data_IF_411250066585
#
_entry.id   IF_411250066585
#
_cell.length_a   1.000
_cell.length_b   1.000
_cell.length_c   1.000
_cell.angle_alpha   90.00
_cell.angle_beta   90.00
_cell.angle_gamma   90.00
#
_symmetry.space_group_name_H-M   'P 1'
#
loop_
_entity.id
_entity.type
_entity.pdbx_description
1 polymer ?
#
# COMPACT_ATOMS: atom_id res chain seq x y z
N UNK A 1 -34.00 -28.35 -0.57
CA UNK A 1 -33.89 -27.78 -2.27
C UNK A 1 -33.40 -26.81 -2.51
N UNK A 2 -32.22 -26.80 -3.57
CA UNK A 2 -30.28 -25.91 -3.32
C UNK A 2 -31.04 -25.96 -5.14
N UNK A 3 -31.45 -24.48 -5.16
CA UNK A 3 -31.85 -23.67 -6.81
C UNK A 3 -30.80 -23.86 -7.34
N UNK A 4 -30.73 -23.58 -8.42
CA UNK A 4 -29.44 -23.59 -9.60
C UNK A 4 -28.67 -22.47 -8.84
N UNK A 5 -27.22 -22.64 -8.80
CA UNK A 5 -27.30 -21.18 -8.46
C UNK A 5 -26.68 -19.50 -9.43
N UNK A 6 -27.31 -19.78 -10.51
CA UNK A 6 -27.39 -18.79 -11.56
C UNK A 6 -28.81 -18.36 -11.19
N UNK A 7 -29.67 -19.25 -10.59
CA UNK A 7 -31.69 -18.48 -10.25
C UNK A 7 -31.04 -18.11 -8.93
N UNK A 8 -30.30 -18.79 -7.92
CA UNK A 8 -30.29 -17.86 -6.21
C UNK A 8 -29.71 -16.50 -6.77
N UNK A 9 -28.74 -16.18 -7.62
CA UNK A 9 -27.67 -15.09 -8.00
C UNK A 9 -28.70 -13.97 -8.90
N UNK A 10 -29.52 -14.54 -9.55
CA UNK A 10 -30.55 -13.52 -10.23
C UNK A 10 -31.67 -13.10 -9.13
N UNK A 11 -32.34 -14.05 -8.10
CA UNK A 11 -33.16 -13.73 -7.28
C UNK A 11 -32.40 -12.41 -6.37
N UNK A 12 -31.10 -13.19 -5.67
CA UNK A 12 -30.38 -12.22 -4.96
C UNK A 12 -29.83 -10.64 -5.18
N UNK A 13 -29.66 -11.08 -6.22
CA UNK A 13 -29.59 -9.30 -6.87
C UNK A 13 -30.95 -8.61 -6.89
N UNK A 14 -32.05 -9.13 -7.83
CA UNK A 14 -33.48 -8.29 -7.95
C UNK A 14 -33.92 -8.07 -6.20
N UNK A 15 -33.67 -8.52 -5.14
CA UNK A 15 -33.73 -8.26 -4.09
C UNK A 15 -32.81 -7.20 -3.16
N UNK A 16 -32.03 -6.80 -3.53
CA UNK A 16 -30.54 -6.24 -3.61
C UNK A 16 -30.82 -5.00 -3.59
N UNK A 17 -30.93 -4.68 -5.33
CA UNK A 17 -31.39 -3.39 -6.06
C UNK A 17 -32.05 -2.39 -5.12
N UNK A 18 -33.59 -2.86 -4.89
CA UNK A 18 -34.37 -1.90 -3.86
C UNK A 18 -33.23 -1.32 -2.91
N UNK A 19 -32.55 -2.08 -2.29
CA UNK A 19 -32.12 -1.60 -0.90
C UNK A 19 -31.05 -0.70 -1.43
N UNK A 20 -30.22 -0.81 -2.07
CA UNK A 20 -29.01 -0.36 -2.59
C UNK A 20 -29.21 0.93 -3.73
N UNK A 21 -30.60 1.32 -3.95
CA UNK A 21 -31.13 2.59 -4.42
C UNK A 21 -31.50 3.08 -3.01
N UNK A 22 -32.46 2.67 -1.83
CA UNK A 22 -32.46 3.00 -0.77
C UNK A 22 -31.27 3.95 -0.11
N UNK A 23 -30.61 3.31 -0.02
CA UNK A 23 -29.36 3.74 0.63
C UNK A 23 -28.58 4.39 0.16
N UNK A 24 -28.60 4.79 -1.86
CA UNK A 24 -28.22 5.89 -2.08
C UNK A 24 -29.14 7.49 -1.99
N UNK A 25 -30.43 7.35 -1.61
CA UNK A 25 -31.28 7.90 -1.64
C UNK A 25 -31.22 8.48 -0.02
N UNK A 26 -30.99 8.09 0.75
CA UNK A 26 -30.68 8.36 2.41
C UNK A 26 -29.37 8.94 2.29
N UNK A 27 -28.66 8.94 1.31
CA UNK A 27 -27.11 9.60 1.26
C UNK A 27 -27.40 11.01 0.11
N UNK A 28 -28.60 10.83 -0.51
CA UNK A 28 -28.59 12.18 -1.18
C UNK A 28 -29.41 13.01 -0.27
N UNK A 29 -30.11 12.69 0.55
CA UNK A 29 -31.35 13.42 1.65
C UNK A 29 -30.38 13.26 2.68
N UNK A 30 -29.28 13.45 3.17
CA UNK A 30 -28.22 13.41 4.08
C UNK A 30 -28.51 12.70 4.95
N UNK A 31 -28.91 11.78 5.29
CA UNK A 31 -29.58 11.04 6.38
C UNK A 31 -28.25 10.26 6.68
N UNK A 32 -27.60 9.28 5.97
CA UNK A 32 -26.52 9.11 6.21
C UNK A 32 -25.34 10.01 5.75
N UNK A 33 -24.17 9.49 6.64
CA UNK A 33 -22.78 10.49 6.53
C UNK A 33 -22.18 9.70 4.96
N UNK A 34 -21.90 9.81 3.94
CA UNK A 34 -21.41 9.11 3.08
C UNK A 34 -20.40 8.20 2.87
N UNK A 35 -19.57 8.01 4.23
CA UNK A 35 -18.82 6.61 4.70
C UNK A 35 -19.05 5.66 5.10
N UNK A 36 -20.61 6.25 5.69
CA UNK A 36 -21.68 5.06 5.77
C UNK A 36 -22.63 4.71 4.99
N UNK A 37 -22.96 5.52 3.86
CA UNK A 37 -23.33 5.06 2.99
C UNK A 37 -22.97 3.93 2.00
N UNK A 38 -21.41 4.60 1.79
CA UNK A 38 -20.69 3.43 1.05
C UNK A 38 -20.10 2.07 1.95
N UNK A 39 -20.31 2.33 3.06
CA UNK A 39 -20.05 1.31 4.05
C UNK A 39 -21.61 0.43 3.85
N UNK A 40 -22.84 0.85 3.86
CA UNK A 40 -23.80 -0.13 3.49
C UNK A 40 -23.62 -0.29 2.07
N UNK A 41 -24.07 0.48 1.28
CA UNK A 41 -23.52 0.07 -0.16
C UNK A 41 -22.14 -1.35 -0.48
N UNK A 42 -21.32 -1.46 0.49
CA UNK A 42 -20.27 -1.93 0.52
C UNK A 42 -20.61 -3.65 0.68
N UNK A 43 -21.42 -3.20 1.92
CA UNK A 43 -22.01 -4.76 2.89
C UNK A 43 -22.88 -5.18 1.95
N UNK A 44 -24.28 -4.72 1.10
CA UNK A 44 -25.11 -5.23 0.27
C UNK A 44 -24.49 -4.92 -1.02
N UNK A 45 -23.74 -4.90 -1.19
CA UNK A 45 -22.59 -5.20 -2.42
C UNK A 45 -22.47 -6.50 -2.27
N UNK A 46 -21.45 -6.56 -0.94
CA UNK A 46 -20.36 -7.87 -0.62
C UNK A 46 -22.00 -9.29 -0.83
N UNK A 47 -23.17 -8.50 -0.62
CA UNK A 47 -23.99 -9.90 -0.87
C UNK A 47 -24.32 -10.30 -2.81
N UNK A 48 -23.89 -9.58 -3.62
CA UNK A 48 -24.51 -9.26 -5.22
C UNK A 48 -23.00 -9.83 -5.65
N UNK A 49 -21.84 -10.54 -4.88
CA UNK A 49 -20.82 -10.62 -5.15
C UNK A 49 -20.54 -12.05 -5.80
N UNK A 50 -20.28 -12.64 -6.41
CA UNK A 50 -20.03 -14.08 -7.34
C UNK A 50 -19.24 -14.80 -5.61
N UNK A 51 -19.30 -15.92 -6.12
CA UNK A 51 -18.56 -16.98 -5.21
C UNK A 51 -16.89 -16.78 -4.80
N UNK A 52 -16.17 -16.25 -5.74
CA UNK A 52 -15.04 -15.93 -6.13
C UNK A 52 -14.33 -14.93 -5.89
N UNK A 53 -15.40 -14.09 -4.58
CA UNK A 53 -14.55 -13.04 -4.24
C UNK A 53 -14.30 -12.93 -2.50
N UNK A 54 -14.81 -14.19 -1.83
CA UNK A 54 -15.17 -14.81 -0.82
C UNK A 54 -14.00 -14.59 0.29
N UNK A 55 -12.98 -14.05 -0.43
CA UNK A 55 -11.43 -14.76 0.12
C UNK A 55 -11.01 -13.24 1.39
N UNK A 56 -11.39 -12.06 0.81
CA UNK A 56 -11.25 -10.86 0.96
C UNK A 56 -12.13 -9.71 1.95
N UNK A 57 -13.04 -10.55 1.42
CA UNK A 57 -14.78 -10.31 2.57
C UNK A 57 -15.61 -11.10 3.00
N UNK A 58 -14.96 -12.47 3.45
CA UNK A 58 -15.90 -13.34 4.64
C UNK A 58 -15.89 -12.80 6.01
N UNK A 59 -16.84 -12.45 6.86
CA UNK A 59 -16.91 -12.26 7.94
C UNK A 59 -16.16 -13.02 8.65
N UNK A 60 -15.23 -14.45 8.59
CA UNK A 60 -14.16 -15.24 9.50
C UNK A 60 -14.00 -16.17 8.73
N UNK A 61 -12.62 -15.81 8.80
CA UNK A 61 -11.74 -17.07 8.03
C UNK A 61 -11.76 -18.28 8.55
N UNK A 62 -12.53 -19.76 7.59
CA UNK A 62 -12.90 -20.50 8.86
C UNK A 62 -11.55 -21.20 8.61
N UNK A 63 -11.57 -22.15 10.18
CA UNK A 63 -9.90 -22.22 10.35
C UNK A 63 -9.18 -23.02 8.81
N UNK A 64 -10.01 -23.96 8.36
CA UNK A 64 -9.55 -24.44 7.19
C UNK A 64 -8.52 -24.00 6.35
N UNK A 65 -8.95 -22.59 6.10
CA UNK A 65 -8.63 -21.64 5.01
C UNK A 65 -7.53 -20.61 6.08
N UNK A 66 -7.41 -20.45 6.89
CA UNK A 66 -6.33 -20.18 7.58
C UNK A 66 -5.01 -20.68 8.12
N UNK A 67 -5.21 -22.15 8.28
CA UNK A 67 -4.00 -22.91 8.32
C UNK A 67 -3.78 -23.63 6.50
N UNK A 68 -4.85 -23.36 5.74
CA UNK A 68 -4.06 -23.38 3.99
C UNK A 68 -2.89 -22.27 4.12
N UNK A 69 -3.50 -20.95 4.13
CA UNK A 69 -2.74 -19.65 3.92
C UNK A 69 -1.38 -19.83 4.80
N UNK A 70 -1.49 -19.99 6.59
CA UNK A 70 -0.39 -20.31 7.48
C UNK A 70 0.60 -21.14 6.77
N UNK A 71 -0.23 -22.55 6.17
CA UNK A 71 0.87 -23.46 5.84
C UNK A 71 1.67 -23.00 4.44
N UNK A 72 1.05 -22.02 3.68
CA UNK A 72 1.55 -21.58 2.58
C UNK A 72 2.56 -20.56 2.83
N UNK A 73 2.32 -19.97 3.90
CA UNK A 73 3.48 -18.94 4.41
C UNK A 73 4.37 -19.31 5.00
N UNK A 74 4.39 -20.47 6.24
CA UNK A 74 5.11 -21.58 6.63
C UNK A 74 6.12 -22.08 5.66
N UNK A 75 5.90 -22.64 4.75
CA UNK A 75 6.37 -23.30 2.93
C UNK A 75 7.20 -22.03 2.65
N UNK A 76 6.66 -20.79 2.50
CA UNK A 76 7.40 -19.96 1.46
C UNK A 76 8.46 -19.41 2.70
N UNK A 77 8.61 -19.31 4.37
CA UNK A 77 9.43 -18.66 5.01
C UNK A 77 11.03 -20.25 5.18
N UNK A 78 10.16 -21.38 5.36
CA UNK A 78 10.82 -22.35 5.31
C UNK A 78 11.79 -22.38 3.89
N UNK A 79 11.07 -22.61 2.62
CA UNK A 79 11.87 -22.72 1.42
C UNK A 79 12.83 -21.31 1.68
N UNK A 80 12.45 -20.42 1.99
CA UNK A 80 13.85 -18.78 2.39
C UNK A 80 14.67 -19.09 3.29
N UNK A 81 14.66 -20.06 3.96
CA UNK A 81 15.38 -19.90 5.48
C UNK A 81 16.23 -21.23 4.47
N UNK A 82 15.56 -22.05 3.70
CA UNK A 82 16.46 -23.25 3.26
C UNK A 82 17.58 -22.87 2.15
N UNK A 83 16.84 -21.85 1.43
CA UNK A 83 17.61 -21.12 0.24
C UNK A 83 18.72 -20.60 1.11
N UNK A 84 18.53 -19.66 2.34
CA UNK A 84 19.76 -18.88 2.99
C UNK A 84 20.49 -19.67 3.45
N UNK A 85 20.31 -20.88 3.81
CA UNK A 85 21.17 -21.84 4.47
C UNK A 85 22.15 -22.50 3.22
N UNK A 86 21.50 -22.82 2.45
CA UNK A 86 22.20 -23.24 1.35
C UNK A 86 22.92 -22.53 0.39
N UNK A 87 22.64 -21.01 0.58
CA UNK A 87 24.02 -20.23 0.07
C UNK A 87 25.03 -19.92 1.69
N UNK A 88 24.90 -19.87 2.82
CA UNK A 88 25.98 -20.60 3.54
C UNK A 88 26.40 -21.77 3.70
N UNK A 89 26.64 -22.62 2.40
CA UNK A 89 26.82 -23.88 2.97
C UNK A 89 26.76 -24.78 3.83
N UNK A 90 25.59 -23.94 4.75
CA UNK A 90 25.27 -25.34 6.16
C UNK A 90 24.68 -26.32 5.57
N UNK A 91 24.14 -26.74 4.13
CA UNK A 91 23.37 -27.66 3.59
C UNK A 91 24.40 -29.13 3.32
N UNK A 92 24.46 -30.04 4.09
CA UNK A 92 24.73 -31.12 3.82
C UNK A 92 24.13 -32.50 3.32
N UNK A 93 24.23 -33.10 1.84
CA UNK A 93 23.38 -34.02 1.89
C UNK A 93 23.20 -34.62 0.83
N UNK A 94 23.09 -36.24 0.13
CA UNK A 94 22.44 -36.53 -1.25
C UNK A 94 20.87 -35.52 -1.81
N UNK A 95 20.10 -35.43 -1.44
CA UNK A 95 18.97 -34.98 -1.95
C UNK A 95 19.72 -33.10 -1.98
N UNK A 96 20.00 -32.67 -3.13
CA UNK A 96 20.28 -31.47 -3.64
C UNK A 96 19.28 -30.40 -3.22
N UNK A 97 20.05 -29.25 -3.03
CA UNK A 97 18.46 -28.21 -2.81
C UNK A 97 17.31 -27.89 -4.41
N UNK A 98 17.75 -28.55 -5.56
CA UNK A 98 16.83 -28.64 -6.16
C UNK A 98 16.02 -29.82 -5.62
N UNK A 99 16.08 -30.79 -5.29
CA UNK A 99 15.22 -31.93 -4.99
C UNK A 99 14.35 -31.09 -4.02
N UNK A 100 14.87 -30.67 -3.06
CA UNK A 100 13.85 -30.34 -1.31
C UNK A 100 12.81 -29.27 -1.79
N UNK A 101 13.52 -28.48 -2.89
CA UNK A 101 12.31 -27.21 -3.74
C UNK A 101 11.51 -27.89 -5.15
N UNK A 102 11.99 -28.61 -5.38
CA UNK A 102 11.03 -29.16 -6.69
C UNK A 102 10.33 -30.43 -6.13
N UNK A 103 10.39 -30.91 -5.19
CA UNK A 103 9.33 -31.99 -4.64
C UNK A 103 8.37 -31.38 -4.50
N UNK A 104 8.35 -30.34 -3.45
CA UNK A 104 7.16 -29.38 -3.00
C UNK A 104 6.35 -28.73 -4.06
N UNK A 105 7.06 -28.08 -5.00
CA UNK A 105 6.70 -27.38 -6.42
C UNK A 105 5.39 -28.21 -7.15
N UNK A 106 5.71 -29.50 -7.11
CA UNK A 106 5.69 -30.38 -8.44
C UNK A 106 4.57 -30.61 -7.64
N UNK A 107 4.79 -31.33 -6.53
CA UNK A 107 3.47 -32.08 -5.45
C UNK A 107 2.50 -31.07 -5.18
N UNK A 108 2.55 -29.85 -4.63
CA UNK A 108 1.31 -28.94 -4.60
C UNK A 108 0.66 -28.13 -6.35
N UNK A 109 1.28 -28.00 -6.97
CA UNK A 109 0.54 -27.94 -8.38
C UNK A 109 -0.04 -29.00 -8.76
N UNK A 110 0.47 -30.27 -8.86
CA UNK A 110 -0.15 -31.89 -9.06
C UNK A 110 -1.47 -30.96 -8.39
N UNK A 111 -1.65 -31.29 -6.73
CA UNK A 111 -2.56 -31.29 -5.88
C UNK A 111 -3.45 -30.13 -6.09
N UNK A 112 -3.35 -28.69 -6.79
CA UNK A 112 -3.71 -27.85 -7.19
C UNK A 112 -4.51 -28.32 -8.13
N UNK A 113 -3.85 -28.50 -9.33
CA UNK A 113 -4.67 -29.16 -10.21
C UNK A 113 -5.51 -29.68 -10.51
N UNK A 114 -5.49 -30.69 -9.43
CA UNK A 114 -6.32 -32.00 -9.13
C UNK A 114 -7.83 -31.45 -8.32
N UNK A 115 -7.50 -30.67 -7.22
CA UNK A 115 -8.68 -29.61 -6.57
C UNK A 115 -9.41 -28.80 -7.35
N UNK A 116 -8.62 -28.34 -8.51
CA UNK A 116 -9.65 -27.58 -9.22
C UNK A 116 -10.20 -27.93 -10.36
N UNK A 117 -10.02 -29.49 -10.81
CA UNK A 117 -10.74 -29.91 -11.50
C UNK A 117 -11.77 -30.95 -10.45
N UNK A 118 -11.65 -31.08 -9.56
CA UNK A 118 -12.58 -31.66 -8.63
C UNK A 118 -13.54 -30.49 -7.93
N UNK A 119 -13.51 -29.17 -8.61
CA UNK A 119 -14.48 -28.22 -8.25
C UNK A 119 -14.61 -28.05 -6.47
N UNK A 120 -13.22 -28.30 -5.93
CA UNK A 120 -12.64 -27.39 -4.53
C UNK A 120 -12.07 -26.44 -4.83
N UNK A 121 -12.63 -25.46 -6.01
CA UNK A 121 -11.77 -24.09 -6.25
C UNK A 121 -10.50 -23.43 -5.33
N UNK A 122 -12.10 -22.85 -4.29
CA UNK A 122 -10.92 -22.25 -2.40
C UNK A 122 -9.80 -22.80 -2.54
N UNK A 123 -9.80 -24.05 -2.07
CA UNK A 123 -8.00 -24.75 -1.56
C UNK A 123 -7.44 -24.66 -2.51
N UNK A 124 -7.57 -25.41 -4.18
CA UNK A 124 -6.74 -25.26 -4.96
C UNK A 124 -6.21 -23.59 -5.57
N UNK A 125 -7.07 -22.72 -5.12
CA UNK A 125 -6.05 -21.32 -5.03
C UNK A 125 -5.05 -20.86 -4.04
N UNK A 126 -5.44 -21.88 -2.93
CA UNK A 126 -4.16 -21.63 -1.93
C UNK A 126 -3.53 -22.36 -2.25
N UNK A 127 -3.34 -23.75 -2.80
CA UNK A 127 -2.06 -24.33 -3.37
C UNK A 127 -1.33 -23.74 -4.70
N UNK A 128 -2.22 -23.31 -5.03
CA UNK A 128 -1.24 -22.47 -6.34
C UNK A 128 -0.76 -21.51 -6.03
N UNK A 129 -1.67 -20.37 -5.03
CA UNK A 129 -0.69 -19.85 -4.29
C UNK A 129 0.64 -19.76 -3.64
N UNK A 130 0.49 -20.69 -3.02
CA UNK A 130 1.59 -21.78 -2.36
C UNK A 130 3.23 -21.61 -3.45
N UNK A 131 2.64 -22.30 -4.77
CA UNK A 131 3.20 -22.81 -5.32
C UNK A 131 4.10 -21.84 -6.31
N UNK A 132 3.13 -20.43 -6.60
CA UNK A 132 4.26 -19.17 -7.20
C UNK A 132 4.66 -18.67 -6.32
N UNK A 133 4.68 -18.67 -4.76
CA UNK A 133 5.34 -17.97 -3.59
C UNK A 133 7.03 -19.03 -4.01
N UNK A 134 6.71 -20.30 -4.29
CA UNK A 134 8.09 -21.53 -4.18
C UNK A 134 8.54 -21.11 -5.43
N UNK A 135 8.21 -20.85 -6.44
CA UNK A 135 8.55 -20.58 -7.90
C UNK A 135 10.34 -19.63 -8.52
N UNK A 136 10.59 -18.14 -7.51
CA UNK A 136 11.30 -17.45 -7.38
C UNK A 136 12.46 -18.49 -6.82
N UNK A 137 12.37 -18.81 -6.05
CA UNK A 137 13.29 -19.36 -4.79
C UNK A 137 13.84 -20.83 -5.62
N UNK A 138 12.81 -21.80 -5.76
CA UNK A 138 13.14 -23.06 -7.08
C UNK A 138 14.34 -22.35 -7.97
N UNK A 139 13.53 -21.61 -8.79
CA UNK A 139 14.41 -21.29 -10.30
C UNK A 139 15.54 -20.75 -9.62
N UNK A 140 16.18 -19.76 -8.59
CA UNK A 140 17.30 -19.68 -8.15
C UNK A 140 18.46 -20.35 -7.81
N UNK A 141 17.74 -21.67 -7.37
CA UNK A 141 18.34 -22.67 -6.81
C UNK A 141 18.70 -23.29 -8.11
N UNK A 142 17.95 -23.69 -8.97
CA UNK A 142 18.62 -24.53 -9.84
C UNK A 142 19.36 -23.89 -11.52
N UNK A 143 19.07 -22.46 -11.61
CA UNK A 143 19.75 -21.59 -12.21
C UNK A 143 21.24 -21.71 -11.40
N UNK A 144 21.56 -21.41 -9.72
CA UNK A 144 22.71 -21.95 -8.78
C UNK A 144 23.33 -22.88 -8.80
N UNK A 145 22.69 -24.25 -8.79
CA UNK A 145 23.08 -25.15 -9.14
C UNK A 145 23.99 -25.76 -10.77
N UNK A 146 23.05 -25.04 -11.51
CA UNK A 146 23.41 -25.48 -13.01
C UNK A 146 25.03 -24.04 -13.47
N UNK A 147 25.13 -23.42 -12.57
CA UNK A 147 26.20 -22.43 -12.67
C UNK A 147 25.84 -21.61 -13.78
N UNK A 148 24.56 -20.91 -13.88
CA UNK A 148 23.93 -20.27 -15.13
C UNK A 148 23.85 -18.73 -14.51
N UNK A 149 24.44 -17.56 -15.73
CA UNK A 149 24.53 -16.40 -14.94
C UNK A 149 25.47 -16.11 -13.37
N UNK A 150 26.24 -16.23 -13.12
CA UNK A 150 26.91 -16.67 -11.82
C UNK A 150 27.16 -15.13 -11.67
N UNK A 151 27.11 -14.63 -10.60
CA UNK A 151 27.37 -14.02 -10.15
C UNK A 151 28.69 -12.88 -10.15
N UNK A 152 29.13 -11.93 -10.83
CA UNK A 152 30.20 -11.51 -10.61
C UNK A 152 30.96 -10.40 -9.87
N UNK A 153 30.34 -10.33 -8.81
CA UNK A 153 30.71 -9.76 -7.05
C UNK A 153 31.01 -7.85 -7.95
N UNK A 154 30.15 -7.89 -8.90
CA UNK A 154 30.19 -5.93 -9.32
C UNK A 154 29.41 -5.06 -8.38
N UNK A 155 29.91 -4.27 -7.69
CA UNK A 155 29.29 -3.19 -7.19
C UNK A 155 28.13 -2.58 -7.59
N UNK A 156 27.81 -3.15 -9.21
CA UNK A 156 26.12 -2.41 -9.64
C UNK A 156 25.56 -3.94 -9.32
N UNK A 157 25.65 -4.86 -8.74
CA UNK A 157 24.87 -6.24 -8.55
C UNK A 157 23.81 -5.63 -7.32
N UNK A 158 22.43 -6.33 -7.86
CA UNK A 158 21.62 -5.33 -6.49
C UNK A 158 21.07 -6.36 -5.26
N UNK A 159 21.78 -7.49 -5.69
CA UNK A 159 21.72 -8.61 -4.32
C UNK A 159 23.28 -9.24 -4.16
N UNK A 160 23.98 -7.97 -3.56
CA UNK A 160 25.56 -8.57 -3.55
C UNK A 160 25.85 -9.41 -4.29
N UNK A 161 26.89 -10.47 -3.61
CA UNK A 161 28.36 -11.11 -4.68
C UNK A 161 27.33 -12.72 -5.09
N UNK A 162 25.85 -12.99 -4.61
CA UNK A 162 25.54 -14.03 -4.49
C UNK A 162 24.40 -14.64 -5.24
N UNK A 163 24.11 -13.45 -6.49
CA UNK A 163 22.93 -13.26 -6.84
C UNK A 163 23.39 -12.23 -8.38
N UNK A 164 23.66 -12.72 -9.16
CA UNK A 164 23.64 -11.80 -10.71
C UNK A 164 21.94 -11.19 -11.19
N UNK A 165 22.02 -9.72 -11.24
CA UNK A 165 21.15 -9.20 -12.09
C UNK A 165 20.45 -10.00 -13.14
N UNK A 166 21.33 -10.62 -13.67
CA UNK A 166 20.56 -11.10 -15.19
C UNK A 166 20.06 -12.20 -14.65
N UNK A 167 20.36 -13.35 -13.05
CA UNK A 167 19.89 -14.82 -12.80
C UNK A 167 18.27 -13.49 -12.07
N UNK A 168 18.49 -12.55 -11.26
CA UNK A 168 16.99 -12.16 -10.88
C UNK A 168 16.05 -12.05 -11.87
N UNK A 169 16.39 -11.29 -13.09
CA UNK A 169 15.59 -10.59 -13.79
C UNK A 169 14.76 -12.34 -14.80
N UNK A 170 15.40 -13.18 -14.70
CA UNK A 170 14.90 -14.35 -15.80
C UNK A 170 14.00 -14.90 -14.29
N UNK A 171 14.79 -15.03 -13.46
CA UNK A 171 13.42 -16.15 -12.23
C UNK A 171 12.10 -14.74 -12.46
N UNK A 172 12.43 -13.21 -12.12
CA UNK A 172 10.85 -13.03 -11.89
C UNK A 172 10.08 -12.76 -12.80
N UNK A 173 10.97 -12.74 -14.28
CA UNK A 173 10.62 -12.62 -15.79
C UNK A 173 9.24 -14.03 -16.08
N UNK A 174 10.03 -15.01 -15.02
CA UNK A 174 9.27 -16.20 -15.65
C UNK A 174 8.33 -16.68 -14.48
N UNK A 175 8.72 -16.15 -13.33
CA UNK A 175 7.33 -16.16 -12.08
C UNK A 175 6.27 -15.15 -12.49
N UNK A 176 6.86 -14.31 -12.99
CA UNK A 176 5.47 -13.40 -13.68
C UNK A 176 4.97 -13.72 -14.75
N UNK A 177 5.21 -14.57 -15.89
CA UNK A 177 4.85 -15.21 -16.73
C UNK A 177 4.28 -16.22 -16.10
N UNK A 178 4.72 -17.57 -15.61
CA UNK A 178 3.58 -17.87 -14.42
C UNK A 178 2.59 -17.41 -13.84
N UNK A 179 2.60 -16.29 -13.14
CA UNK A 179 1.64 -15.33 -12.36
C UNK A 179 0.41 -14.89 -13.94
N UNK A 180 0.80 -14.47 -14.35
CA UNK A 180 -0.19 -14.16 -15.65
C UNK A 180 -1.12 -15.42 -16.17
N UNK A 181 -0.11 -16.82 -16.53
CA UNK A 181 -1.06 -17.62 -16.63
C UNK A 181 -1.82 -18.32 -15.69
N UNK A 182 -1.62 -17.82 -14.21
CA UNK A 182 -2.63 -18.28 -13.30
C UNK A 182 -3.29 -16.98 -13.29
N UNK A 183 -3.57 -16.15 -12.89
CA UNK A 183 -4.39 -15.10 -13.19
C UNK A 183 -4.93 -14.78 -14.04
N UNK A 184 -4.85 -15.83 -15.84
CA UNK A 184 -6.08 -15.70 -16.21
C UNK A 184 -6.90 -16.85 -16.54
N UNK A 185 -5.99 -18.06 -15.53
CA UNK A 185 -6.94 -19.20 -15.28
C UNK A 185 -7.57 -18.78 -14.16
N UNK A 186 -7.33 -18.71 -13.44
CA UNK A 186 -8.56 -18.51 -12.04
C UNK A 186 -9.06 -16.99 -12.30
N UNK A 187 -8.72 -15.64 -12.98
CA UNK A 187 -9.33 -14.65 -13.46
C UNK A 187 -9.71 -14.43 -11.48
N UNK A 188 -9.11 -14.11 -10.80
CA UNK A 188 -9.07 -13.45 -8.82
C UNK A 188 -8.85 -12.99 -8.71
N UNK A 189 -8.76 -11.47 -7.79
CA UNK A 189 -8.12 -10.54 -7.59
C UNK A 189 -6.84 -10.76 -6.51
N UNK A 190 -7.06 -11.93 -6.17
CA UNK A 190 -5.67 -12.65 -5.59
C UNK A 190 -4.59 -12.46 -6.34
N UNK A 191 -4.58 -13.51 -7.80
CA UNK A 191 -3.90 -13.85 -8.17
C UNK A 191 -3.40 -12.28 -8.92
N UNK A 192 -4.15 -11.24 -9.58
CA UNK A 192 -4.12 -10.20 -9.48
C UNK A 192 -3.21 -9.35 -9.08
N UNK A 193 -3.33 -9.62 -7.50
CA UNK A 193 -2.48 -8.69 -6.63
C UNK A 193 -1.31 -9.51 -6.65
N UNK A 194 -0.34 -10.86 -7.08
CA UNK A 194 0.14 -11.36 -6.94
C UNK A 194 1.30 -10.61 -8.02
N UNK A 195 0.12 -11.01 -9.44
CA UNK A 195 0.72 -10.59 -10.75
C UNK A 195 1.70 -9.06 -10.61
N UNK A 196 0.76 -7.85 -9.91
CA UNK A 196 1.04 -6.72 -9.50
C UNK A 196 2.81 -7.06 -8.46
N UNK A 197 3.25 -7.66 -7.41
CA UNK A 197 3.92 -8.15 -6.96
C UNK A 197 5.50 -8.58 -7.88
N UNK A 198 5.34 -9.70 -8.46
CA UNK A 198 5.63 -10.09 -9.64
C UNK A 198 6.14 -8.98 -10.53
N UNK A 199 5.34 -8.33 -11.04
CA UNK A 199 5.66 -7.59 -11.75
C UNK A 199 6.59 -5.99 -11.32
N UNK A 200 6.15 -5.93 -9.90
CA UNK A 200 7.28 -5.19 -9.58
C UNK A 200 8.58 -5.03 -9.24
N UNK A 201 8.42 -6.37 -8.57
CA UNK A 201 9.99 -7.09 -8.39
C UNK A 201 10.29 -7.28 -9.71
N UNK A 202 9.90 -8.03 -11.17
CA UNK A 202 10.39 -7.99 -12.26
C UNK A 202 10.73 -6.48 -12.97
N UNK A 203 10.30 -5.38 -13.00
CA UNK A 203 10.60 -4.04 -12.84
C UNK A 203 11.68 -3.48 -12.62
N UNK A 204 11.65 -3.73 -10.88
CA UNK A 204 13.49 -3.67 -10.06
C UNK A 204 14.17 -4.23 -10.75
N UNK A 205 14.44 -5.66 -10.78
CA UNK A 205 15.03 -6.21 -11.42
C UNK A 205 15.53 -5.70 -12.82
N UNK A 206 14.55 -4.98 -14.09
CA UNK A 206 15.32 -4.18 -15.11
C UNK A 206 15.89 -3.17 -14.55
N UNK A 207 15.57 -2.70 -13.64
CA UNK A 207 15.88 -1.41 -13.32
C UNK A 207 17.29 -1.03 -12.21
N UNK A 208 17.76 -2.40 -12.31
CA UNK A 208 19.13 -2.86 -11.67
C UNK A 208 20.28 -2.89 -12.74
N UNK A 209 20.22 -2.98 -14.21
CA UNK A 209 20.85 -2.97 -15.35
C UNK A 209 20.63 -1.46 -15.75
N UNK A 210 19.86 -0.47 -14.86
CA UNK A 210 19.72 1.01 -14.71
C UNK A 210 20.93 2.02 -13.87
N UNK A 211 21.64 0.99 -13.12
CA UNK A 211 21.90 1.15 -11.68
C UNK A 211 21.32 1.51 -10.66
N UNK A 212 20.18 0.96 -10.27
CA UNK A 212 19.33 0.58 -9.16
C UNK A 212 20.03 0.56 -8.25
N UNK A 213 21.09 -0.19 -7.71
CA UNK A 213 21.66 -0.83 -6.43
C UNK A 213 22.70 0.98 -6.54
N UNK A 214 23.37 1.51 -7.12
CA UNK A 214 24.02 3.03 -7.26
C UNK A 214 23.26 3.80 -6.54
N UNK A 215 22.46 3.66 -7.40
CA UNK A 215 21.40 4.72 -6.67
C UNK A 215 21.09 4.81 -5.31
N UNK A 216 20.65 3.30 -4.81
CA UNK A 216 19.95 2.75 -3.29
C UNK A 216 21.61 3.14 -2.45
N UNK A 217 22.42 2.68 -2.80
CA UNK A 217 24.15 3.01 -2.44
C UNK A 217 24.27 4.77 -1.99
N UNK A 218 24.67 4.68 -3.35
CA UNK A 218 24.63 6.47 -3.20
C UNK A 218 23.57 7.30 -2.68
N UNK A 219 22.38 7.02 -1.96
CA UNK A 219 21.27 7.63 -2.11
C UNK A 219 20.58 9.01 -2.91
N UNK A 220 20.67 8.07 -4.12
CA UNK A 220 20.35 8.76 -5.44
C UNK A 220 18.43 8.49 -5.20
N UNK A 221 17.98 9.25 -4.59
CA UNK A 221 16.41 8.27 -4.50
C UNK A 221 15.71 9.18 -5.45
N UNK A 222 16.05 10.18 -6.03
CA UNK A 222 15.34 11.11 -7.31
C UNK A 222 15.40 10.46 -8.36
N UNK A 223 16.48 9.51 -9.05
CA UNK A 223 16.65 8.71 -9.93
C UNK A 223 15.69 7.33 -9.61
N UNK A 224 15.53 6.88 -8.54
CA UNK A 224 14.39 5.91 -7.99
C UNK A 224 13.66 6.36 -8.45
N UNK A 225 12.89 7.24 -8.10
CA UNK A 225 11.64 7.66 -7.82
C UNK A 225 11.12 7.80 -9.48
N UNK A 226 12.31 8.59 -9.83
CA UNK A 226 11.96 8.66 -11.72
C UNK A 226 11.84 7.43 -12.65
N UNK A 227 12.67 6.47 -12.19
CA UNK A 227 12.63 5.21 -12.80
C UNK A 227 11.38 4.74 -12.40
N UNK A 228 10.60 4.71 -11.34
CA UNK A 228 9.25 4.06 -10.83
C UNK A 228 8.23 4.23 -11.49
N UNK A 229 7.92 5.62 -11.54
CA UNK A 229 6.90 6.40 -12.88
C UNK A 229 6.70 5.25 -13.91
N UNK A 230 7.58 4.90 -15.09
CA UNK A 230 6.77 4.15 -16.09
C UNK A 230 6.25 2.61 -15.69
N UNK A 231 6.64 2.58 -14.17
CA UNK A 231 5.74 1.11 -13.96
C UNK A 231 4.30 1.82 -13.21
N UNK A 232 4.37 3.06 -12.26
CA UNK A 232 3.19 3.96 -11.88
C UNK A 232 1.98 3.68 -13.35
N UNK A 233 2.55 4.40 -14.29
CA UNK A 233 2.01 4.22 -15.61
C UNK A 233 1.11 3.19 -16.18
N UNK A 234 2.07 2.23 -16.33
CA UNK A 234 1.89 0.98 -17.23
C UNK A 234 0.73 0.15 -16.18
N UNK A 235 1.05 0.08 -14.48
CA UNK A 235 -0.33 0.44 -13.78
C UNK A 235 -1.75 0.70 -13.99
N UNK A 236 -1.02 1.73 -14.24
CA UNK A 236 -2.96 2.57 -14.80
C UNK A 236 -3.14 2.04 -15.73
N UNK A 237 -2.18 1.78 -17.07
CA UNK A 237 -2.73 1.32 -18.25
C UNK A 237 -3.36 0.11 -18.25
N UNK A 238 -2.91 -0.72 -17.56
CA UNK A 238 -2.88 -2.30 -16.93
C UNK A 238 -4.58 -2.01 -16.33
N UNK A 239 -5.17 -1.28 -15.52
CA UNK A 239 -6.55 -0.90 -14.55
C UNK A 239 -7.19 -0.53 -15.95
N UNK A 240 -6.87 0.43 -16.56
CA UNK A 240 -7.83 0.91 -17.61
C UNK A 240 -8.37 0.05 -18.50
N UNK A 241 -7.09 -0.77 -19.12
CA UNK A 241 -7.63 -2.04 -20.01
C UNK A 241 -8.29 -2.86 -19.24
N UNK A 242 -8.30 -3.19 -17.42
CA UNK A 242 -8.84 -4.03 -17.42
C UNK A 242 -10.78 -3.64 -17.26
N UNK A 243 -10.43 -2.37 -16.69
CA UNK A 243 -11.83 -1.51 -16.49
C UNK A 243 -12.96 -2.15 -17.92
N UNK A 244 -12.17 -1.44 -19.24
CA UNK A 244 -12.62 -1.77 -20.54
C UNK A 244 -13.17 -3.13 -21.16
N UNK A 245 -11.99 -4.13 -20.57
CA UNK A 245 -12.56 -5.65 -20.77
C UNK A 245 -13.50 -6.03 -19.05
N UNK A 246 -14.02 -5.53 -19.04
CA UNK A 246 -14.77 -5.49 -17.35
C UNK A 246 -14.19 -6.93 -16.80
N UNK A 247 -12.83 -6.53 -16.90
CA UNK A 247 -11.92 -7.69 -15.93
C UNK A 247 -11.53 -7.31 -14.44
N UNK A 248 -12.26 -7.27 -13.36
CA UNK A 248 -12.05 -6.67 -12.33
C UNK A 248 -10.75 -7.42 -11.53
N UNK A 249 -10.55 -8.54 -11.66
CA UNK A 249 -9.64 -9.01 -10.80
C UNK A 249 -7.81 -8.60 -11.56
N UNK A 250 -8.21 -7.96 -12.82
CA UNK A 250 -6.82 -7.36 -13.16
C UNK A 250 -7.07 -5.20 -12.87
N UNK A 251 -8.22 -5.16 -13.25
CA UNK A 251 -8.07 -3.31 -12.81
C UNK A 251 -8.25 -2.96 -11.47
N UNK A 252 -8.50 -3.91 -10.25
CA UNK A 252 -8.96 -3.45 -8.97
C UNK A 252 -7.38 -3.49 -8.63
N UNK A 253 -6.44 -4.68 -8.40
CA UNK A 253 -4.75 -4.64 -8.43
C UNK A 253 -3.77 -3.65 -8.71
N UNK A 254 -4.27 -3.71 -10.53
CA UNK A 254 -3.22 -2.84 -10.38
C UNK A 254 -3.36 -1.33 -10.48
N UNK A 255 -5.06 -1.05 -9.91
CA UNK A 255 -4.85 0.52 -9.74
C UNK A 255 -4.76 1.26 -7.95
N UNK A 256 -4.52 -0.31 -7.19
CA UNK A 256 -3.92 -0.31 -5.89
C UNK A 256 -2.65 -0.14 -5.85
N UNK A 257 -1.73 -0.94 -7.00
CA UNK A 257 -0.18 -1.46 -7.63
C UNK A 257 0.20 0.47 -8.02
N UNK A 258 -0.69 0.81 -8.98
CA UNK A 258 -0.66 2.10 -9.21
C UNK A 258 -0.17 3.05 -8.05
N UNK A 259 -1.43 3.19 -7.36
CA UNK A 259 -1.51 3.71 -6.25
C UNK A 259 -0.05 3.70 -5.20
N UNK A 260 0.40 3.17 -5.05
CA UNK A 260 1.91 1.98 -4.28
C UNK A 260 2.53 3.05 -5.00
N UNK A 261 2.76 2.22 -5.78
CA UNK A 261 3.99 2.79 -6.95
C UNK A 261 4.32 4.33 -6.60
N UNK A 262 3.29 5.46 -7.45
CA UNK A 262 3.08 6.36 -7.50
C UNK A 262 3.32 7.10 -5.92
N UNK A 263 2.69 6.82 -4.87
CA UNK A 263 3.26 7.24 -3.49
C UNK A 263 4.96 7.21 -3.12
N UNK A 264 5.38 5.66 -3.66
CA UNK A 264 6.94 5.39 -3.57
C UNK A 264 7.70 6.31 -4.18
N UNK A 265 7.22 6.63 -5.36
CA UNK A 265 7.68 7.22 -6.59
C UNK A 265 7.90 8.84 -6.01
N UNK A 266 6.77 9.53 -5.76
CA UNK A 266 7.09 10.59 -5.13
C UNK A 266 7.40 10.67 -4.16
N UNK A 267 7.56 10.15 -3.14
CA UNK A 267 8.02 9.81 -1.53
C UNK A 267 9.82 9.99 -2.07
N UNK A 268 10.48 9.23 -2.84
CA UNK A 268 11.51 8.40 -3.52
C UNK A 268 12.36 10.43 -3.76
N UNK A 269 11.30 10.89 -4.75
CA UNK A 269 11.88 12.18 -5.14
C UNK A 269 11.62 12.69 -4.34
N UNK A 270 11.45 12.92 -3.24
CA UNK A 270 10.85 14.55 -1.83
C UNK A 270 12.45 13.85 -1.24
N UNK A 271 12.80 12.41 -0.97
CA UNK A 271 13.99 12.68 0.38
C UNK A 271 15.15 13.10 -0.22
N UNK A 272 16.18 13.76 -1.21
CA UNK A 272 16.34 14.07 -1.37
C UNK A 272 16.62 15.97 -1.42
N UNK A 273 15.47 16.44 -0.91
CA UNK A 273 15.35 18.03 -1.50
C UNK A 273 15.63 18.07 -2.56
N UNK A 274 16.43 17.81 -3.30
CA UNK A 274 16.29 17.94 -5.23
C UNK A 274 15.18 18.61 -5.82
N UNK A 275 13.70 18.42 -5.60
CA UNK A 275 12.80 18.04 -5.99
C UNK A 275 12.14 19.73 -5.88
N UNK A 276 12.79 20.79 -5.00
CA UNK A 276 12.97 22.07 -4.96
C UNK A 276 14.13 22.53 -5.79
N UNK A 277 15.16 22.00 -6.01
CA UNK A 277 16.19 22.72 -6.44
C UNK A 277 15.69 22.68 -8.53
N UNK A 278 15.04 21.82 -8.60
CA UNK A 278 14.07 21.42 -9.80
C UNK A 278 13.91 22.52 -10.27
N UNK A 279 13.02 22.78 -9.18
CA UNK A 279 11.60 23.67 -9.29
C UNK A 279 12.32 25.51 -9.52
N UNK A 280 13.54 25.18 -9.09
CA UNK A 280 14.27 27.06 -9.21
C UNK A 280 13.76 27.21 -7.23
N UNK A 281 13.13 27.12 -6.80
CA UNK A 281 12.76 27.41 -5.62
C UNK A 281 13.71 27.02 -4.67
N UNK A 282 14.29 28.08 -3.85
CA UNK A 282 14.61 27.63 -2.35
C UNK A 282 14.32 28.30 -1.12
N UNK A 283 13.95 27.17 -0.36
CA UNK A 283 13.62 27.75 1.08
C UNK A 283 14.65 28.57 2.28
N UNK A 284 15.85 27.86 1.93
CA UNK A 284 17.07 29.24 2.31
C UNK A 284 16.15 30.31 3.75
N UNK A 285 15.81 31.35 2.67
CA UNK A 285 15.19 32.30 3.77
C UNK A 285 14.46 32.20 4.61
N UNK A 286 13.58 31.42 4.99
CA UNK A 286 12.81 31.07 5.79
C UNK A 286 13.44 30.21 7.05
N UNK A 287 15.24 30.14 6.68
CA UNK A 287 15.68 29.58 7.77
C UNK A 287 16.61 30.72 8.42
N UNK A 288 16.20 31.84 8.08
CA UNK A 288 16.94 33.04 8.39
C UNK A 288 17.28 33.06 10.09
N UNK A 289 18.43 32.53 10.39
CA UNK A 289 19.04 32.42 12.18
C UNK A 289 19.20 31.24 12.64
N UNK A 290 18.26 30.15 11.54
CA UNK A 290 18.53 28.54 12.34
C UNK A 290 19.65 27.95 11.54
N UNK A 291 19.88 27.07 12.79
CA UNK A 291 21.37 26.11 12.50
C UNK A 291 20.94 24.85 11.76
N UNK A 292 19.29 24.60 11.04
CA UNK A 292 18.90 23.75 10.42
C UNK A 292 19.60 23.20 9.23
N UNK A 293 19.66 22.68 8.69
CA UNK A 293 19.84 22.19 7.57
C UNK A 293 19.11 22.35 6.17
N UNK A 294 19.18 23.06 5.60
CA UNK A 294 18.36 23.50 4.18
C UNK A 294 18.06 22.37 3.39
N UNK A 295 18.70 21.35 3.36
CA UNK A 295 18.03 20.23 2.26
C UNK A 295 16.73 19.41 3.05
N UNK A 296 16.85 18.98 4.63
CA UNK A 296 16.13 18.89 5.50
C UNK A 296 14.90 19.68 5.52
N UNK A 297 14.27 20.98 5.45
CA UNK A 297 13.35 21.69 5.36
C UNK A 297 12.92 21.75 3.26
N UNK A 298 13.87 21.16 2.60
CA UNK A 298 12.94 20.93 1.06
C UNK A 298 12.71 19.40 1.03
N UNK A 299 13.61 18.71 1.58
CA UNK A 299 12.50 17.55 1.57
C UNK A 299 11.20 17.47 2.47
N UNK A 300 11.18 17.70 3.81
CA UNK A 300 9.87 17.90 4.15
C UNK A 300 8.77 18.79 4.21
N UNK A 301 9.27 19.88 3.08
CA UNK A 301 8.07 20.76 2.12
C UNK A 301 7.50 20.13 1.21
N UNK A 302 8.69 19.21 0.59
CA UNK A 302 8.07 18.68 -0.72
C UNK A 302 7.47 16.77 -0.76
N UNK A 303 7.82 16.55 0.58
CA UNK A 303 7.23 15.33 1.02
C UNK A 303 5.61 16.35 1.45
N UNK A 304 5.23 16.98 2.31
CA UNK A 304 4.09 17.65 2.61
C UNK A 304 3.44 17.90 1.21
N UNK A 305 3.46 18.24 0.07
CA UNK A 305 3.17 18.71 -0.77
C UNK A 305 3.39 17.40 -1.67
N UNK A 306 3.36 16.03 -1.37
CA UNK A 306 3.38 15.01 -1.95
C UNK A 306 2.13 14.57 -1.20
N UNK A 307 2.04 14.75 0.13
CA UNK A 307 0.48 14.89 0.50
C UNK A 307 -0.45 14.91 0.02
N UNK A 308 -0.56 16.22 -0.03
CA UNK A 308 -1.80 17.11 -1.28
C UNK A 308 -1.79 16.73 -2.50
N UNK A 309 -0.88 15.92 -3.53
CA UNK A 309 -1.00 15.52 -4.13
C UNK A 309 -1.58 14.32 -4.49
N UNK A 310 -1.15 13.42 -3.61
CA UNK A 310 -1.90 12.10 -2.55
C UNK A 310 -3.57 12.54 -2.71
N UNK A 311 -4.02 13.35 -2.08
CA UNK A 311 -5.29 13.80 -1.68
C UNK A 311 -5.89 14.28 -3.26
N UNK A 312 -5.18 14.92 -4.11
CA UNK A 312 -6.05 15.49 -5.61
C UNK A 312 -6.25 13.93 -6.30
N UNK A 313 -5.11 13.13 -6.16
CA UNK A 313 -5.13 12.47 -6.94
C UNK A 313 -6.17 11.30 -6.67
N UNK A 314 -6.45 10.79 -5.31
CA UNK A 314 -7.27 9.96 -4.90
C UNK A 314 -9.02 10.74 -5.15
N UNK A 315 -8.61 12.06 -4.64
CA UNK A 315 -9.81 13.13 -5.03
C UNK A 315 -10.54 12.68 -6.62
N UNK A 316 -9.36 12.28 -7.63
CA UNK A 316 -9.94 12.42 -9.06
C UNK A 316 -10.20 11.15 -9.20
N UNK A 317 -9.79 10.05 -8.64
CA UNK A 317 -10.12 8.42 -8.60
C UNK A 317 -11.29 8.63 -7.65
N UNK A 318 -11.57 9.37 -6.80
CA UNK A 318 -13.09 8.73 -6.56
C UNK A 318 -14.42 10.11 -7.40
N UNK A 319 -13.76 10.63 -8.32
CA UNK A 319 -14.82 11.30 -8.72
C UNK A 319 -14.94 10.86 -9.91
N UNK A 320 -14.14 10.24 -11.01
CA UNK A 320 -14.33 9.21 -12.23
C UNK A 320 -15.37 8.13 -11.81
N UNK A 321 -16.11 7.78 -10.36
CA UNK A 321 -16.90 7.05 -9.70
C UNK A 321 -16.84 5.41 -10.26
N UNK A 322 -15.47 5.03 -10.89
CA UNK A 322 -15.51 3.63 -10.99
C UNK A 322 -15.38 2.79 -9.88
N UNK A 323 -15.88 1.51 -9.33
CA UNK A 323 -15.97 0.92 -8.44
C UNK A 323 -14.52 0.17 -8.28
N UNK A 324 -13.52 -0.18 -9.26
CA UNK A 324 -12.37 -0.73 -9.20
C UNK A 324 -11.33 0.37 -9.00
N UNK A 325 -11.43 1.52 -8.90
CA UNK A 325 -10.72 2.47 -8.16
C UNK A 325 -11.15 3.30 -6.80
N UNK A 326 -12.00 2.34 -5.95
CA UNK A 326 -12.75 2.80 -5.08
C UNK A 326 -11.39 2.61 -3.78
N UNK A 327 -10.81 1.44 -4.08
CA UNK A 327 -9.83 1.11 -2.84
C UNK A 327 -8.39 1.66 -2.91
N UNK A 328 -8.00 2.12 -4.52
CA UNK A 328 -6.86 2.96 -4.64
C UNK A 328 -7.15 4.35 -3.60
N UNK A 329 -8.11 5.07 -4.52
CA UNK A 329 -8.55 6.45 -4.15
C UNK A 329 -9.03 6.41 -2.65
N UNK A 330 -9.19 5.28 -1.50
CA UNK A 330 -9.50 5.10 -0.57
C UNK A 330 -8.04 5.46 0.08
N UNK A 331 -7.24 4.50 0.07
CA UNK A 331 -5.52 4.56 0.18
C UNK A 331 -5.22 5.76 0.13
N UNK A 332 -4.90 6.41 -0.97
CA UNK A 332 -4.24 7.83 -0.99
C UNK A 332 -4.92 9.18 -0.30
N UNK A 333 -6.34 8.71 0.31
CA UNK A 333 -7.25 9.68 0.76
C UNK A 333 -6.83 9.92 2.49
N UNK A 334 -6.91 8.12 2.75
CA UNK A 334 -6.24 7.96 3.95
C UNK A 334 -4.76 8.54 4.26
N UNK A 335 -3.99 7.77 3.26
CA UNK A 335 -2.44 8.17 3.48
C UNK A 335 -2.03 9.68 3.62
N UNK A 336 -2.56 10.60 2.80
CA UNK A 336 -2.70 12.15 2.31
C UNK A 336 -2.69 12.99 3.60
N UNK A 337 -3.91 13.04 5.14
CA UNK A 337 -3.12 13.63 5.96
C UNK A 337 -1.90 13.23 6.83
N UNK A 338 -1.40 11.88 6.82
CA UNK A 338 -0.44 11.84 7.13
C UNK A 338 0.62 12.47 6.98
N UNK A 339 1.01 11.95 5.01
CA UNK A 339 1.75 12.63 4.55
C UNK A 339 2.54 13.49 4.52
N UNK A 340 1.39 14.54 4.83
CA UNK A 340 1.69 16.46 4.60
C UNK A 340 1.82 16.62 6.35
N UNK A 341 1.55 15.80 7.26
CA UNK A 341 1.81 16.00 8.31
C UNK A 341 3.47 15.71 9.22
N UNK A 342 3.46 14.46 8.71
CA UNK A 342 4.60 13.59 9.73
C UNK A 342 5.98 14.14 8.95
N UNK A 343 6.21 14.90 7.54
CA UNK A 343 6.90 14.99 7.55
C UNK A 343 7.62 16.67 8.47
N UNK A 344 6.36 17.28 8.79
CA UNK A 344 6.65 18.58 9.28
C UNK A 344 6.87 18.80 11.11
N UNK A 345 6.07 17.22 11.31
CA UNK A 345 6.46 16.89 12.59
C UNK A 345 7.85 16.20 12.60
N UNK A 346 8.66 15.34 11.52
CA UNK A 346 10.30 15.70 11.93
C UNK A 346 10.67 16.73 11.95
N UNK A 347 10.82 17.99 10.91
CA UNK A 347 11.16 18.82 11.16
C UNK A 347 11.19 19.86 12.55
N UNK A 348 10.17 19.43 13.60
CA UNK A 348 9.58 20.09 14.55
C UNK A 348 10.66 19.25 16.08
N UNK A 349 10.50 17.87 15.67
CA UNK A 349 11.04 16.89 16.54
C UNK A 349 12.46 17.34 16.47
N UNK A 350 13.20 17.96 15.32
CA UNK A 350 15.26 17.80 15.59
C UNK A 350 15.51 19.16 16.39
N UNK A 351 14.69 20.04 16.70
CA UNK A 351 14.65 21.26 17.55
C UNK A 351 15.78 22.47 17.12
N UNK A 352 16.34 22.44 15.32
CA UNK A 352 17.27 23.07 15.31
C UNK A 352 16.46 24.40 14.48
N UNK A 353 15.25 23.88 14.26
CA UNK A 353 14.59 25.31 12.68
C UNK A 353 13.54 26.20 14.05
N UNK A 354 13.60 27.19 13.54
CA UNK A 354 12.48 28.60 14.05
C UNK A 354 11.46 27.74 14.54
N UNK A 355 10.94 28.31 15.78
CA UNK A 355 9.50 27.68 16.45
C UNK A 355 8.10 28.18 15.85
N UNK A 356 8.64 29.04 14.16
CA UNK A 356 7.48 29.50 13.76
C UNK A 356 7.26 27.97 13.07
N UNK A 357 8.26 27.14 13.12
CA UNK A 357 7.38 25.98 12.17
C UNK A 357 6.82 24.76 13.20
N UNK A 358 7.13 24.89 14.27
CA UNK A 358 6.05 23.94 15.12
C UNK A 358 4.91 24.93 15.49
N UNK A 359 5.11 26.22 15.38
CA UNK A 359 3.51 26.73 15.42
C UNK A 359 2.55 26.29 13.98
N UNK A 360 3.23 26.97 13.28
CA UNK A 360 2.89 26.00 11.51
C UNK A 360 2.81 24.49 11.47
N UNK A 361 3.05 24.10 12.18
CA UNK A 361 2.58 22.37 12.54
C UNK A 361 1.71 21.99 13.30
N UNK A 362 0.91 22.61 14.23
CA UNK A 362 0.39 23.06 15.17
C UNK A 362 -1.04 23.45 14.56
N UNK A 363 -1.02 24.55 13.84
CA UNK A 363 -1.80 25.34 13.13
C UNK A 363 -2.22 24.14 12.23
N UNK A 364 -1.47 23.19 10.93
CA UNK A 364 -2.49 22.43 10.46
C UNK A 364 -3.10 21.16 11.08
N UNK A 365 -2.53 20.73 12.06
CA UNK A 365 -2.79 19.81 12.44
C UNK A 365 -4.49 20.23 13.10
N UNK A 366 -4.28 21.32 13.30
CA UNK A 366 -5.84 21.35 14.11
C UNK A 366 -6.73 22.06 12.57
N UNK A 367 -5.94 22.33 11.62
CA UNK A 367 -6.68 23.02 10.65
C UNK A 367 -7.05 21.44 9.53
N UNK A 368 -6.61 20.67 9.78
CA UNK A 368 -6.81 19.26 9.55
C UNK A 368 -7.79 18.41 10.18
N UNK A 369 -7.69 18.57 11.13
CA UNK A 369 -8.39 18.13 12.25
C UNK A 369 -9.85 18.70 11.82
N UNK A 370 -10.40 20.03 11.87
CA UNK A 370 -11.64 20.74 11.49
C UNK A 370 -11.74 20.34 10.24
N UNK A 371 -10.93 20.23 8.73
CA UNK A 371 -10.98 20.01 7.84
C UNK A 371 -11.60 18.29 7.83
N UNK A 372 -11.46 17.43 8.61
CA UNK A 372 -12.37 16.27 8.79
C UNK A 372 -14.27 16.25 8.76
N UNK A 373 -14.28 17.33 9.26
CA UNK A 373 -15.89 17.74 9.42
C UNK A 373 -16.51 18.43 7.64
N UNK A 374 -15.45 18.90 7.01
CA UNK A 374 -16.07 18.87 5.08
C UNK A 374 -15.53 17.98 4.72
N UNK A 375 -15.18 17.39 4.97
CA UNK A 375 -14.23 15.78 4.04
C UNK A 375 -15.30 14.61 4.76
N UNK A 376 -15.90 14.60 5.79
CA UNK A 376 -15.91 13.35 6.51
C UNK A 376 -15.41 12.46 6.44
N UNK A 377 -14.24 12.50 6.62
CA UNK A 377 -13.30 11.25 6.94
C UNK A 377 -12.39 11.21 8.11
N UNK A 378 -12.97 9.93 8.99
CA UNK A 378 -12.03 9.70 10.20
C UNK A 378 -10.35 9.79 9.72
N UNK A 379 -9.84 10.04 8.56
CA UNK A 379 -8.09 9.79 9.13
C UNK A 379 -7.95 10.87 8.99
N UNK A 380 -8.26 12.06 8.45
CA UNK A 380 -8.17 13.55 8.63
C UNK A 380 -7.89 13.83 10.27
N UNK A 381 -9.46 13.57 10.72
CA UNK A 381 -9.64 13.57 12.55
C UNK A 381 -8.78 13.01 13.04
N UNK A 382 -8.18 12.01 12.82
CA UNK A 382 -7.21 11.40 14.26
C UNK A 382 -5.53 11.90 13.80
N UNK A 383 -5.20 11.88 12.03
CA UNK A 383 -3.99 12.53 12.03
C UNK A 383 -3.82 13.92 12.33
N UNK A 384 -5.04 14.35 12.77
CA UNK A 384 -5.10 16.51 13.01
C UNK A 384 -4.76 15.68 14.42
N UNK A 385 -5.75 15.02 15.36
CA UNK A 385 -5.65 15.20 16.70
C UNK A 385 -4.08 14.55 17.38
N UNK A 386 -3.30 13.17 16.59
CA UNK A 386 -2.30 12.67 16.87
C UNK A 386 -1.29 14.14 16.66
N UNK A 387 -1.48 14.49 15.91
CA UNK A 387 -0.40 15.62 15.29
C UNK A 387 -0.76 17.15 15.82
N UNK A 388 -1.52 17.44 16.43
CA UNK A 388 -1.59 18.75 17.33
C UNK A 388 -0.91 18.35 18.91
N UNK A 389 -1.27 17.07 19.63
CA UNK A 389 -0.97 16.31 20.65
C UNK A 389 1.08 16.45 20.11
N UNK A 390 1.68 16.12 19.27
CA UNK A 390 2.85 16.11 19.26
C UNK A 390 3.39 17.33 19.10
N UNK A 391 2.31 18.31 18.40
CA UNK A 391 2.63 19.71 17.78
C UNK A 391 2.76 20.45 19.67
N UNK A 392 1.81 20.01 20.57
CA UNK A 392 1.66 20.51 21.56
C UNK A 392 3.02 20.15 22.30
N UNK A 393 3.35 18.77 22.62
CA UNK A 393 4.57 18.52 22.73
C UNK A 393 6.12 19.17 22.46
N UNK A 394 6.16 19.19 21.37
CA UNK A 394 7.58 20.03 20.90
C UNK A 394 7.24 21.21 21.09
N UNK A 395 6.48 21.98 21.14
CA UNK A 395 6.41 23.39 21.18
C UNK A 395 6.58 23.62 23.57
N UNK A 396 5.93 22.41 23.64
CA UNK A 396 6.44 22.51 25.56
C UNK A 396 7.66 22.34 25.54
N UNK A 397 8.70 21.81 24.89
CA UNK A 397 10.01 21.41 24.79
C UNK A 397 11.42 22.15 24.22
N UNK A 398 10.42 22.33 23.17
CA UNK A 398 11.00 23.70 22.79
C UNK A 398 11.14 25.20 23.40
N UNK A 399 10.26 25.48 24.30
CA UNK A 399 10.43 27.09 24.69
C UNK A 399 10.45 26.70 26.47
N UNK A 400 10.97 25.47 26.39
CA UNK A 400 11.30 24.82 28.20
C UNK A 400 9.85 25.52 29.28
N UNK A 401 8.55 25.02 28.33
CA UNK A 401 7.65 25.05 29.30
C UNK A 401 7.05 23.86 30.43
N UNK A 402 8.16 22.82 30.17
CA UNK A 402 7.69 21.96 31.43
C UNK A 402 7.67 22.73 33.03
N UNK A 403 8.38 22.93 33.30
CA UNK A 403 8.84 23.48 34.60
C UNK A 403 7.48 24.83 34.54
N UNK A 404 7.12 25.28 33.49
CA UNK A 404 5.60 26.79 34.34
C UNK A 404 4.28 26.24 33.96
N UNK A 405 3.75 25.56 35.24
CA UNK A 405 2.87 24.76 35.35
C UNK A 405 1.74 25.76 34.87
N UNK A 406 1.84 27.11 34.41
CA UNK A 406 0.67 28.64 34.07
C UNK A 406 0.24 27.57 32.55
N UNK A 407 1.20 27.59 32.24
CA UNK A 407 0.89 26.56 30.40
C UNK A 407 0.40 25.45 30.17
N UNK A 408 0.49 24.59 30.85
CA UNK A 408 -0.63 23.26 31.44
C UNK A 408 -1.78 24.14 31.71
N UNK A 409 -1.74 24.92 32.65
CA UNK A 409 -3.19 25.85 32.87
C UNK A 409 -3.74 26.07 31.58
N UNK A 410 -3.10 26.46 30.74
CA UNK A 410 -3.72 27.45 29.80
C UNK A 410 -3.68 26.39 28.61
N UNK A 411 -3.79 25.37 28.37
CA UNK A 411 -4.08 24.53 27.27
C UNK A 411 -4.79 23.63 28.06
N UNK A 412 -4.61 23.52 29.38
CA UNK A 412 -6.73 22.88 30.03
C UNK A 412 -7.37 23.48 29.61
N UNK A 413 -7.41 25.64 29.97
CA UNK A 413 -8.65 26.18 29.67
C UNK A 413 -8.57 26.76 28.55
N UNK A 414 -7.79 25.85 27.97
CA UNK A 414 -8.08 26.14 25.92
C UNK A 414 -8.99 24.93 25.51
N UNK A 415 -8.62 23.47 26.36
CA UNK A 415 -9.43 22.16 26.07
C UNK A 415 -10.73 22.10 26.45
N UNK A 416 -11.06 22.91 28.08
CA UNK A 416 -12.39 23.07 28.62
C UNK A 416 -13.21 23.42 27.63
N UNK A 417 -12.47 24.86 27.04
CA UNK A 417 -13.65 25.96 26.35
C UNK A 417 -13.82 25.62 25.09
N UNK A 418 -12.87 24.72 24.27
CA UNK A 418 -13.22 23.88 22.68
C UNK A 418 -14.37 22.72 23.35
N UNK A 419 -14.43 22.07 24.57
CA UNK A 419 -15.27 21.14 25.13
C UNK A 419 -16.63 22.03 24.82
N UNK A 420 -16.96 23.10 25.75
CA UNK A 420 -18.33 23.85 26.12
C UNK A 420 -18.23 24.56 24.67
N UNK A 421 -17.45 25.13 24.27
CA UNK A 421 -17.70 25.10 22.26
C UNK A 421 -18.36 24.12 21.07
N UNK A 422 -18.09 23.06 21.75
CA UNK A 422 -18.15 21.36 20.82
C UNK A 422 -19.41 21.55 21.72
N UNK A 423 -20.11 21.45 23.10
CA UNK A 423 -21.11 20.94 23.35
C UNK A 423 -21.94 22.20 22.89
N UNK A 424 -22.21 23.32 22.72
CA UNK A 424 -22.77 24.33 22.47
C UNK A 424 -23.26 24.20 20.74
N UNK A 425 -22.38 23.85 20.26
CA UNK A 425 -22.26 23.60 18.79
C UNK A 425 -23.46 22.08 18.39
N UNK A 426 -23.47 21.66 19.26
CA UNK A 426 -23.99 19.74 19.64
C UNK A 426 -25.17 20.21 20.01
N UNK A 427 -25.81 21.24 20.65
CA UNK A 427 -27.24 21.09 21.01
C UNK A 427 -28.10 22.35 20.13
N UNK A 428 -27.17 23.02 18.90
CA UNK A 428 -28.13 23.49 17.62
C UNK A 428 -28.01 22.74 16.53
N UNK A 429 -27.28 21.79 16.57
CA UNK A 429 -27.46 20.11 16.04
C UNK A 429 -28.73 19.29 15.69
N UNK A 430 -29.03 19.01 17.00
CA UNK A 430 -30.13 18.43 17.31
C UNK A 430 -31.57 19.14 17.60
N UNK A 431 -31.84 18.65 16.58
CA UNK A 431 -33.35 19.17 16.32
C UNK A 431 -34.20 19.10 17.26
#
# INVERSE_FOLDING_TARGET
MTARPSVYEDTLSRRLQPHLAEIREWARLKLLWPHEAKALESQYGRLEVREEEWILRSRGLPLSQISLYLGAVLLFCGAMFYYIAYLNEAVHGMAGPLVFLALPFAGINLIARRLYLGKRQSVAVAFHLAAVLLLPLFLLTALNEADWWPATGAESELIADWVSNRRLQIVTGLAAAWGVTLALLTRTVTFGTYLMVLTTAFYLALLSDLGLSIWLDEGRYDALGLGLFPLAAAFVAGGVLGDRSRREWLARPAYVAAALVMAFALESIALDGRTMAWLGVSLQPLMAGSEGDPVTLDTAVTMALNGMVFYALGRAAERTGLPTMSTAAWLLCNAAPFAILEPIARLSATGDYPLRFTWAYLALAVGIALLSRRRQRKAFYYAGLINTIGALFFLTRDHEWWDRPTWAVVVLAIGLALLFAGYGLHRREQP
#
